data_IF_687474489933
#
_entry.id   IF_687474489933
#
_cell.length_a   1.000
_cell.length_b   1.000
_cell.length_c   1.000
_cell.angle_alpha   90.00
_cell.angle_beta   90.00
_cell.angle_gamma   90.00
#
_symmetry.space_group_name_H-M   'P 1'
#
loop_
_entity.id
_entity.type
_entity.pdbx_description
1 polymer ?
#
# COMPACT_ATOMS: atom_id res chain seq x y z
N UNK A 1 39.16 -64.90 12.56
CA UNK A 1 37.65 -64.35 11.87
C UNK A 1 37.17 -63.03 12.02
N UNK A 2 37.08 -62.79 10.90
CA UNK A 2 36.39 -61.48 10.22
C UNK A 2 35.40 -61.66 10.49
N UNK A 3 34.77 -60.28 10.87
CA UNK A 3 33.21 -60.12 11.76
C UNK A 3 32.81 -59.12 10.61
N UNK A 4 32.47 -59.78 9.43
CA UNK A 4 31.88 -59.01 8.09
C UNK A 4 30.58 -58.28 8.77
N UNK A 5 31.24 -57.19 9.24
CA UNK A 5 29.23 -56.19 9.13
C UNK A 5 28.56 -55.98 8.64
N UNK A 6 27.73 -56.30 9.08
CA UNK A 6 26.30 -56.45 7.56
C UNK A 6 26.23 -55.14 7.35
N UNK A 7 25.83 -54.64 5.87
CA UNK A 7 25.91 -53.64 5.46
C UNK A 7 24.53 -53.43 4.90
N UNK A 8 23.58 -54.28 5.61
CA UNK A 8 22.15 -53.28 5.66
C UNK A 8 21.99 -52.18 6.88
N UNK A 9 22.38 -52.38 7.87
CA UNK A 9 22.89 -51.80 9.06
C UNK A 9 22.96 -49.59 8.77
N UNK A 10 24.05 -49.76 7.91
CA UNK A 10 24.27 -48.87 7.49
C UNK A 10 23.37 -47.86 6.50
N UNK A 11 22.87 -48.99 5.87
CA UNK A 11 22.19 -48.64 4.59
C UNK A 11 21.01 -47.75 4.97
N UNK A 12 20.09 -48.16 6.19
CA UNK A 12 18.96 -48.08 6.97
C UNK A 12 19.31 -46.50 7.62
N UNK A 13 20.38 -46.42 8.43
CA UNK A 13 20.68 -45.05 8.85
C UNK A 13 21.15 -43.93 7.96
N UNK A 14 21.60 -44.31 6.44
CA UNK A 14 21.57 -43.35 5.73
C UNK A 14 20.45 -42.79 5.20
N UNK A 15 19.54 -43.82 4.50
CA UNK A 15 18.13 -43.48 4.33
C UNK A 15 17.56 -42.87 5.61
N UNK A 16 17.37 -42.77 6.74
CA UNK A 16 16.66 -41.78 7.59
C UNK A 16 17.52 -40.90 7.72
N UNK A 17 18.60 -40.36 7.62
CA UNK A 17 19.21 -39.33 7.34
C UNK A 17 19.39 -38.17 6.22
N UNK A 18 18.68 -38.93 5.60
CA UNK A 18 18.15 -38.19 3.65
C UNK A 18 17.08 -37.93 4.07
N UNK A 19 16.24 -39.16 4.64
CA UNK A 19 14.70 -38.05 4.89
C UNK A 19 14.80 -37.23 5.69
N UNK A 20 15.07 -37.06 7.15
CA UNK A 20 15.53 -35.99 8.03
C UNK A 20 16.04 -35.03 7.62
N UNK A 21 17.05 -34.83 6.51
CA UNK A 21 17.47 -33.74 5.70
C UNK A 21 16.49 -33.21 4.66
N UNK A 22 15.71 -33.92 4.13
CA UNK A 22 14.97 -33.65 3.03
C UNK A 22 13.79 -32.88 3.39
N UNK A 23 13.01 -33.75 4.93
CA UNK A 23 11.75 -33.23 5.87
C UNK A 23 12.34 -31.58 6.21
N UNK A 24 13.49 -31.31 6.83
CA UNK A 24 13.72 -29.89 7.48
C UNK A 24 13.93 -29.27 6.42
N UNK A 25 14.65 -29.64 5.42
CA UNK A 25 14.61 -28.45 3.90
C UNK A 25 13.11 -28.25 3.77
N UNK A 26 11.89 -29.12 3.34
CA UNK A 26 10.93 -28.77 2.63
C UNK A 26 10.54 -27.52 3.74
N UNK A 27 10.18 -28.29 5.23
CA UNK A 27 9.80 -27.23 6.18
C UNK A 27 10.24 -25.86 6.16
N UNK A 28 11.66 -25.99 6.13
CA UNK A 28 12.40 -24.53 5.68
C UNK A 28 12.00 -23.44 5.01
N UNK A 29 11.78 -24.65 3.70
CA UNK A 29 11.03 -23.66 2.35
C UNK A 29 10.10 -23.21 2.87
N UNK A 30 9.42 -23.69 3.04
CA UNK A 30 7.59 -23.96 3.49
C UNK A 30 7.45 -22.44 4.79
N UNK A 31 8.25 -22.58 5.52
CA UNK A 31 8.48 -21.23 6.58
C UNK A 31 8.68 -20.02 5.66
N UNK A 32 9.72 -20.14 5.11
CA UNK A 32 10.29 -19.05 4.32
C UNK A 32 8.92 -18.12 3.57
N UNK A 33 8.38 -19.23 2.60
CA UNK A 33 7.16 -19.02 1.85
C UNK A 33 6.05 -18.11 2.68
N UNK A 34 5.90 -18.55 3.83
CA UNK A 34 4.90 -18.19 4.11
C UNK A 34 4.57 -16.80 5.28
N UNK A 35 6.37 -16.69 5.64
CA UNK A 35 6.97 -15.09 5.92
C UNK A 35 6.93 -14.13 5.35
N UNK A 36 6.97 -14.24 3.58
CA UNK A 36 7.34 -13.62 2.34
C UNK A 36 5.75 -13.51 2.09
N UNK A 37 4.96 -14.03 2.11
CA UNK A 37 3.78 -14.24 1.80
C UNK A 37 2.77 -13.26 2.41
N UNK A 38 2.96 -13.31 3.90
CA UNK A 38 2.69 -12.63 5.27
C UNK A 38 3.00 -10.89 4.92
N UNK A 39 4.07 -11.10 4.74
CA UNK A 39 4.41 -9.41 4.68
C UNK A 39 4.15 -8.90 3.51
N UNK A 40 3.97 -9.79 2.48
CA UNK A 40 3.58 -9.28 0.99
C UNK A 40 2.38 -8.60 1.19
N UNK A 41 0.97 -9.50 1.98
CA UNK A 41 -0.21 -9.25 2.41
C UNK A 41 -0.24 -8.03 3.33
N UNK A 42 0.69 -7.67 4.01
CA UNK A 42 0.53 -6.57 5.05
C UNK A 42 1.04 -5.03 4.15
N UNK A 43 2.05 -5.47 3.25
CA UNK A 43 2.22 -3.96 2.33
C UNK A 43 0.95 -3.83 1.76
N UNK A 44 0.45 -4.76 0.82
CA UNK A 44 -0.68 -4.48 0.23
C UNK A 44 -2.00 -3.80 1.36
N UNK A 45 -2.24 -4.46 1.97
CA UNK A 45 -3.10 -3.99 3.07
C UNK A 45 -2.82 -2.21 3.49
N UNK A 46 -1.54 -1.98 3.77
CA UNK A 46 -1.04 -0.60 4.03
C UNK A 46 -1.05 0.41 3.07
N UNK A 47 -0.96 -0.60 1.54
CA UNK A 47 -1.12 0.20 0.29
C UNK A 47 -2.72 0.72 -0.32
N UNK A 48 -3.78 -0.25 0.47
CA UNK A 48 -4.81 -0.15 0.30
C UNK A 48 -5.62 1.21 1.26
N UNK A 49 -4.78 0.69 1.63
CA UNK A 49 -5.47 2.21 3.19
C UNK A 49 -4.75 3.38 2.97
N UNK A 50 -3.76 3.26 2.57
CA UNK A 50 -3.25 5.03 2.07
C UNK A 50 -3.79 5.12 1.12
N UNK A 51 -4.25 4.47 -0.16
CA UNK A 51 -5.15 4.73 -1.38
C UNK A 51 -6.11 5.17 -0.95
N UNK A 52 -7.42 4.33 -0.03
CA UNK A 52 -8.70 5.03 0.58
C UNK A 52 -8.49 6.17 1.04
N UNK A 53 -7.49 6.56 2.07
CA UNK A 53 -6.93 8.37 2.88
C UNK A 53 -6.57 8.85 1.18
N UNK A 54 -6.15 9.13 0.46
CA UNK A 54 -5.96 9.67 0.01
C UNK A 54 -7.17 10.40 -1.52
N UNK A 55 -8.10 9.22 -1.52
CA UNK A 55 -9.43 9.96 -2.15
C UNK A 55 -10.08 10.45 -0.79
N UNK A 56 -10.42 9.91 0.17
CA UNK A 56 -10.93 11.09 1.27
C UNK A 56 -10.23 12.14 1.48
N UNK A 57 -9.49 12.60 0.98
CA UNK A 57 -8.58 13.91 0.72
C UNK A 57 -8.90 14.43 -0.53
N UNK A 58 -8.87 14.00 -0.98
CA UNK A 58 -9.74 14.17 -2.60
C UNK A 58 -11.20 14.97 -2.43
N UNK A 59 -11.91 14.06 -1.65
CA UNK A 59 -13.17 14.61 -1.02
C UNK A 59 -13.32 15.67 -0.64
N UNK A 60 -12.81 15.62 0.53
CA UNK A 60 -12.43 17.28 1.63
C UNK A 60 -11.61 18.04 1.03
N UNK A 61 -11.15 18.33 -0.13
CA UNK A 61 -10.21 19.03 -0.70
C UNK A 61 -11.44 19.92 -2.00
N UNK A 62 -11.98 18.85 -2.65
CA UNK A 62 -13.29 19.21 -2.81
C UNK A 62 -14.44 19.96 -2.42
N UNK A 63 -14.71 19.42 -1.16
CA UNK A 63 -15.64 19.95 -0.47
C UNK A 63 -15.47 21.14 -0.07
N UNK A 64 -14.01 21.45 0.29
CA UNK A 64 -13.43 22.58 0.35
C UNK A 64 -13.45 23.63 -0.25
N UNK A 65 -13.21 23.51 -1.80
CA UNK A 65 -12.77 23.99 -2.97
C UNK A 65 -14.18 24.60 -3.25
N UNK A 66 -15.46 23.59 -3.21
CA UNK A 66 -16.74 24.36 -3.65
C UNK A 66 -17.44 25.33 -2.64
N UNK A 67 -16.76 25.25 -1.27
CA UNK A 67 -17.14 26.47 -0.03
C UNK A 67 -16.86 27.06 -0.29
N UNK A 68 -15.19 27.31 -0.60
CA UNK A 68 -13.96 28.86 -0.93
C UNK A 68 -13.66 28.55 -2.36
N UNK A 69 -13.86 29.12 -3.23
CA UNK A 69 -13.13 28.87 -4.49
C UNK A 69 -11.99 29.20 -4.13
N UNK A 70 -11.17 29.88 -3.45
CA UNK A 70 -9.60 30.71 -3.09
C UNK A 70 -9.42 29.31 -2.61
N UNK A 71 -9.82 28.24 -1.93
CA UNK A 71 -8.32 27.40 -1.17
C UNK A 71 -7.65 27.29 -1.56
N UNK A 72 -6.69 27.43 -0.66
CA UNK A 72 -5.18 27.75 -0.65
C UNK A 72 -4.57 26.86 0.34
N UNK A 73 -5.24 26.08 1.06
CA UNK A 73 -4.21 25.59 1.71
C UNK A 73 -3.09 24.62 1.60
N UNK A 74 -2.52 24.55 2.51
CA UNK A 74 -0.94 22.94 1.68
C UNK A 74 -1.20 21.92 2.55
N UNK A 75 -2.20 22.37 3.81
CA UNK A 75 -2.66 20.51 4.48
C UNK A 75 -4.05 20.15 4.70
N UNK A 76 -4.70 19.12 4.54
CA UNK A 76 -6.18 19.01 5.23
C UNK A 76 -6.05 17.80 5.90
N UNK A 77 -6.60 18.06 7.51
CA UNK A 77 -6.92 16.83 7.80
C UNK A 77 -8.38 16.06 7.90
N UNK A 78 -7.87 14.64 7.72
CA UNK A 78 -8.97 13.79 7.44
C UNK A 78 -8.94 12.65 8.55
N UNK A 79 -9.81 12.89 9.99
CA UNK A 79 -9.55 12.86 11.04
C UNK A 79 -8.29 12.41 11.60
N UNK A 80 -7.68 11.05 11.28
CA UNK A 80 -6.61 10.79 12.04
C UNK A 80 -5.32 10.56 11.28
N UNK A 81 -5.00 11.23 9.79
CA UNK A 81 -4.40 11.56 8.89
C UNK A 81 -4.64 12.79 8.15
N UNK A 82 -3.30 13.54 8.05
CA UNK A 82 -2.73 14.53 7.27
C UNK A 82 -2.63 14.44 5.74
N UNK A 83 -3.10 15.27 5.22
CA UNK A 83 -2.92 15.45 3.56
C UNK A 83 -2.15 16.10 3.21
N UNK A 84 -0.83 16.25 2.48
CA UNK A 84 -0.33 17.52 2.57
C UNK A 84 -0.68 17.95 0.70
N UNK A 85 -1.13 18.91 0.46
CA UNK A 85 -1.69 20.09 -0.82
C UNK A 85 -0.49 20.56 -1.55
N UNK A 86 -0.45 20.43 -2.70
CA UNK A 86 0.68 21.15 -3.78
C UNK A 86 0.19 21.64 -4.81
N UNK A 87 0.16 22.81 -4.88
CA UNK A 87 -0.48 23.20 -6.25
C UNK A 87 0.36 23.43 -6.94
N UNK A 88 0.39 22.45 -7.84
CA UNK A 88 1.04 22.77 -9.45
C UNK A 88 0.92 23.56 -10.38
N UNK A 89 0.12 23.88 -10.86
CA UNK A 89 -0.61 24.79 -11.91
C UNK A 89 -1.76 25.42 -11.18
N UNK A 90 -2.47 26.52 -11.61
CA UNK A 90 -3.07 27.77 -11.04
C UNK A 90 -3.82 28.70 -12.17
N UNK A 91 -4.74 28.61 -12.64
CA UNK A 91 -5.71 29.07 -14.09
C UNK A 91 -6.72 29.65 -13.29
N UNK A 92 -7.36 31.07 -13.80
CA UNK A 92 -8.70 31.60 -13.44
C UNK A 92 -9.45 30.53 -13.44
N UNK A 93 -9.62 29.56 -14.34
CA UNK A 93 -10.35 28.36 -14.38
C UNK A 93 -10.38 26.86 -13.72
N UNK A 94 -9.11 26.97 -13.39
CA UNK A 94 -9.30 25.25 -13.11
C UNK A 94 -7.28 25.59 -12.29
N UNK A 95 -7.75 24.51 -11.58
CA UNK A 95 -6.56 24.46 -10.27
C UNK A 95 -5.84 22.72 -10.44
N UNK A 96 -4.65 22.84 -10.62
CA UNK A 96 -4.34 21.23 -10.49
C UNK A 96 -3.21 21.18 -9.29
N UNK A 97 -3.94 20.49 -8.39
CA UNK A 97 -3.73 20.13 -6.99
C UNK A 97 -2.89 18.64 -6.98
N UNK A 98 -1.62 18.59 -6.08
CA UNK A 98 -1.25 17.41 -5.94
C UNK A 98 -1.13 16.74 -4.52
N UNK A 99 -2.26 15.67 -4.15
CA UNK A 99 -2.37 15.69 -2.38
C UNK A 99 -1.32 14.14 -2.36
N UNK A 100 -0.64 14.39 -1.22
CA UNK A 100 -0.21 13.16 -1.10
C UNK A 100 -0.44 12.89 0.70
N UNK A 101 -0.45 11.50 0.47
CA UNK A 101 -0.57 11.08 2.01
C UNK A 101 0.70 10.02 2.06
N UNK A 102 1.02 10.22 3.19
CA UNK A 102 2.39 9.17 3.83
C UNK A 102 1.84 8.57 4.70
N UNK A 103 1.68 6.81 5.30
CA UNK A 103 1.65 6.40 6.56
C UNK A 103 2.55 5.46 6.27
N UNK A 104 2.93 5.19 7.63
CA UNK A 104 4.19 4.43 8.30
C UNK A 104 5.54 4.60 6.68
N UNK A 105 5.45 3.55 5.75
CA UNK A 105 6.13 3.60 4.62
C UNK A 105 5.57 3.65 3.42
N UNK A 106 4.42 3.74 3.20
CA UNK A 106 3.19 3.74 2.19
C UNK A 106 3.28 5.52 1.63
N UNK A 107 3.70 6.15 0.91
CA UNK A 107 3.48 7.48 -0.01
C UNK A 107 1.97 6.90 -0.90
N UNK A 108 1.23 7.58 -1.25
CA UNK A 108 0.48 7.68 -2.23
C UNK A 108 -0.03 9.12 -2.38
N UNK A 109 0.65 9.52 -3.72
CA UNK A 109 -0.09 10.70 -4.38
C UNK A 109 -0.76 10.71 -5.30
N UNK A 110 -1.76 11.42 -5.67
CA UNK A 110 -2.92 11.50 -6.44
C UNK A 110 -2.61 13.00 -6.87
N UNK A 111 -2.67 13.11 -8.16
CA UNK A 111 -3.14 14.66 -8.97
C UNK A 111 -4.79 14.79 -9.43
N UNK A 112 -4.84 15.89 -9.13
CA UNK A 112 -6.30 16.41 -9.04
C UNK A 112 -6.34 17.32 -10.15
N UNK A 113 -6.98 17.72 -11.29
CA UNK A 113 -7.57 19.36 -11.86
C UNK A 113 -8.78 19.55 -11.19
N UNK A 114 -9.18 20.45 -10.91
CA UNK A 114 -10.15 21.30 -10.12
C UNK A 114 -10.87 22.31 -10.69
N UNK A 115 -11.81 22.58 -11.73
CA UNK A 115 -12.27 23.88 -12.32
C UNK A 115 -14.04 23.69 -11.99
N UNK A 116 -14.42 25.29 -11.98
CA UNK A 116 -15.57 25.56 -11.12
C UNK A 116 -16.31 26.07 -13.04
N UNK A 117 -17.15 24.97 -13.56
CA UNK A 117 -17.45 25.59 -14.87
C UNK A 117 -18.79 26.54 -14.48
N UNK A 118 -18.74 27.90 -14.66
CA UNK A 118 -19.45 28.67 -14.53
C UNK A 118 -20.77 28.95 -14.82
N UNK A 119 -22.30 28.34 -13.75
CA UNK A 119 -23.37 27.60 -14.19
C UNK A 119 -23.82 29.48 -14.00
N UNK A 120 -23.90 29.63 -15.06
CA UNK A 120 -24.54 30.52 -15.57
C UNK A 120 -26.31 30.41 -14.22
N UNK A 121 -26.90 31.15 -13.73
CA UNK A 121 -27.86 31.52 -13.11
C UNK A 121 -28.58 32.47 -13.87
N UNK A 122 -29.73 31.26 -15.22
CA UNK A 122 -30.65 32.40 -15.85
C UNK A 122 -31.52 32.03 -14.56
N UNK A 123 -31.73 33.28 -14.20
CA UNK A 123 -33.17 33.98 -13.40
C UNK A 123 -34.05 33.15 -12.70
N UNK A 124 -34.20 32.29 -11.20
CA UNK A 124 -35.14 31.72 -11.08
C UNK A 124 -36.50 33.45 -10.85
N UNK A 125 -37.34 33.12 -11.27
CA UNK A 125 -38.73 34.24 -11.90
C UNK A 125 -39.52 33.54 -10.49
#
# INVERSE_FOLDING_TARGET
MQKHKSPKGVALLITVVVIGITGFAVMAFLARSGIISTRNTQLQNIGIIARNQVFGCVDEVMAQHLRNPDFNQSTVTLGFTDCTITILDSNPNEKTLELEVSKSNATQIIQIITGLTPVSLISIE
#
